data_IF_533985562206
#
_entry.id   IF_533985562206
#
_cell.length_a   1.000
_cell.length_b   1.000
_cell.length_c   1.000
_cell.angle_alpha   90.00
_cell.angle_beta   90.00
_cell.angle_gamma   90.00
#
_symmetry.space_group_name_H-M   'P 1'
#
loop_
_entity.id
_entity.type
_entity.pdbx_description
1 polymer ?
2 non-polymer ?
3 water ?
#
# COMPACT_ATOMS: atom_id res chain seq x y z
N UNK A 2 -11.94 -4.15 -1.52
CA UNK A 2 -11.57 -3.84 -2.94
C UNK A 2 -11.48 -2.32 -3.23
N UNK A 3 -10.93 -2.04 -4.40
CA UNK A 3 -10.66 -0.70 -4.89
C UNK A 3 -11.61 -0.44 -6.05
N UNK A 4 -12.23 0.72 -6.07
CA UNK A 4 -13.03 1.17 -7.22
C UNK A 4 -12.49 2.47 -7.77
N UNK A 5 -12.37 2.54 -9.09
CA UNK A 5 -11.87 3.75 -9.73
C UNK A 5 -12.93 4.20 -10.71
N UNK A 6 -13.21 5.50 -10.74
CA UNK A 6 -14.34 6.00 -11.54
C UNK A 6 -13.96 7.32 -12.21
N UNK A 7 -14.21 7.38 -13.52
CA UNK A 7 -13.95 8.58 -14.30
C UNK A 7 -14.00 8.24 -15.77
N UNK A 8 -13.84 9.27 -16.60
CA UNK A 8 -13.84 9.09 -18.03
C UNK A 8 -12.56 8.38 -18.44
N UNK A 9 -12.71 7.33 -19.28
CA UNK A 9 -11.61 6.55 -19.85
C UNK A 9 -10.57 6.14 -18.81
N UNK A 10 -11.04 5.44 -17.79
CA UNK A 10 -10.16 5.07 -16.71
C UNK A 10 -9.22 3.94 -17.15
N UNK A 11 -7.89 4.16 -17.04
CA UNK A 11 -6.96 3.07 -17.39
C UNK A 11 -7.19 1.84 -16.51
N UNK A 12 -7.16 0.63 -17.10
CA UNK A 12 -7.36 -0.57 -16.29
C UNK A 12 -6.24 -0.80 -15.27
N UNK A 13 -6.55 -1.51 -14.20
CA UNK A 13 -5.54 -1.78 -13.21
C UNK A 13 -4.48 -2.76 -13.73
N UNK A 14 -3.37 -2.86 -13.00
CA UNK A 14 -2.35 -3.82 -13.30
C UNK A 14 -2.34 -4.88 -12.20
N UNK A 15 -1.67 -6.01 -12.48
CA UNK A 15 -1.46 -7.08 -11.51
C UNK A 15 -0.03 -7.12 -10.98
N UNK A 16 0.96 -6.83 -11.83
CA UNK A 16 2.36 -6.73 -11.39
C UNK A 16 3.04 -5.49 -11.93
N UNK A 17 4.13 -5.09 -11.28
CA UNK A 17 4.93 -3.91 -11.65
C UNK A 17 5.43 -3.92 -13.08
N UNK A 18 5.69 -5.10 -13.63
CA UNK A 18 6.17 -5.20 -14.99
C UNK A 18 5.06 -4.97 -16.03
N UNK A 19 3.80 -4.97 -15.60
CA UNK A 19 2.67 -4.71 -16.49
C UNK A 19 2.71 -3.31 -17.12
N UNK A 20 3.36 -2.36 -16.46
CA UNK A 20 3.62 -1.05 -17.06
C UNK A 20 5.11 -1.00 -17.23
N UNK A 21 5.60 -0.16 -18.14
CA UNK A 21 7.04 -0.20 -18.41
C UNK A 21 7.59 0.96 -17.62
N UNK A 22 8.16 0.63 -16.46
CA UNK A 22 8.71 1.66 -15.59
C UNK A 22 10.19 1.85 -15.83
N UNK A 23 10.81 0.93 -16.56
CA UNK A 23 12.21 1.05 -16.84
C UNK A 23 13.10 0.38 -15.82
N UNK A 24 14.37 0.25 -16.20
CA UNK A 24 15.35 -0.53 -15.46
C UNK A 24 15.77 0.03 -14.10
N UNK A 25 15.83 1.35 -13.97
CA UNK A 25 16.18 1.98 -12.67
C UNK A 25 15.09 1.71 -11.63
N UNK A 26 13.85 2.03 -11.97
CA UNK A 26 12.70 1.76 -11.10
C UNK A 26 12.61 0.25 -10.75
N UNK A 27 12.64 -0.62 -11.76
CA UNK A 27 12.52 -2.06 -11.55
C UNK A 27 13.63 -2.62 -10.66
N UNK A 28 14.87 -2.18 -10.88
CA UNK A 28 16.00 -2.56 -10.01
C UNK A 28 15.82 -2.03 -8.59
N UNK A 29 15.34 -0.80 -8.44
CA UNK A 29 15.06 -0.22 -7.12
C UNK A 29 13.90 -0.94 -6.36
N UNK A 30 12.92 -1.41 -7.12
CA UNK A 30 11.82 -2.18 -6.53
C UNK A 30 12.36 -3.51 -5.99
N UNK A 31 13.33 -4.10 -6.69
CA UNK A 31 13.91 -5.31 -6.15
C UNK A 31 14.75 -5.05 -4.89
N UNK A 32 15.43 -3.92 -4.83
CA UNK A 32 16.12 -3.52 -3.61
C UNK A 32 15.18 -3.24 -2.44
N UNK A 33 14.02 -2.67 -2.73
CA UNK A 33 13.02 -2.33 -1.75
C UNK A 33 12.29 -3.61 -1.26
N UNK A 34 12.38 -4.67 -2.09
CA UNK A 34 11.79 -5.96 -1.82
C UNK A 34 10.27 -5.94 -1.79
N UNK A 35 9.67 -5.09 -2.62
CA UNK A 35 8.26 -5.20 -2.94
C UNK A 35 8.13 -6.28 -4.00
N UNK A 36 7.24 -7.22 -3.80
CA UNK A 36 7.09 -8.29 -4.80
C UNK A 36 5.89 -8.03 -5.72
N UNK A 37 4.80 -7.47 -5.18
CA UNK A 37 3.64 -7.16 -5.99
C UNK A 37 2.92 -5.89 -5.52
N UNK A 38 2.27 -5.19 -6.46
CA UNK A 38 1.64 -3.94 -6.08
C UNK A 38 0.46 -4.15 -5.15
N UNK A 39 0.36 -3.31 -4.13
CA UNK A 39 -0.82 -3.33 -3.28
C UNK A 39 -2.08 -2.91 -4.07
N UNK A 40 -3.29 -3.19 -3.53
CA UNK A 40 -4.49 -2.76 -4.22
C UNK A 40 -4.53 -1.31 -4.69
N UNK A 41 -4.18 -0.34 -3.84
CA UNK A 41 -4.15 1.05 -4.30
C UNK A 41 -3.10 1.27 -5.41
N UNK A 42 -1.97 0.54 -5.34
CA UNK A 42 -0.96 0.66 -6.36
C UNK A 42 -1.46 0.07 -7.67
N UNK A 43 -2.21 -1.01 -7.60
CA UNK A 43 -2.68 -1.66 -8.81
C UNK A 43 -3.49 -0.72 -9.67
N UNK A 44 -4.20 0.20 -9.02
CA UNK A 44 -5.05 1.16 -9.70
C UNK A 44 -4.33 2.47 -9.97
N UNK A 45 -3.66 3.00 -8.96
CA UNK A 45 -3.09 4.34 -9.04
C UNK A 45 -1.89 4.41 -9.95
N UNK A 46 -1.09 3.34 -10.01
CA UNK A 46 0.09 3.38 -10.88
C UNK A 46 -0.22 3.56 -12.38
N UNK A 47 -1.11 2.72 -12.97
CA UNK A 47 -1.48 2.97 -14.37
C UNK A 47 -2.19 4.28 -14.64
N UNK A 48 -2.99 4.74 -13.67
CA UNK A 48 -3.65 6.04 -13.76
C UNK A 48 -2.62 7.16 -13.92
N UNK A 49 -1.63 7.17 -13.04
CA UNK A 49 -0.57 8.18 -13.05
C UNK A 49 0.35 8.07 -14.25
N UNK A 50 0.69 6.83 -14.61
CA UNK A 50 1.48 6.53 -15.82
C UNK A 50 0.78 7.02 -17.09
N UNK A 51 -0.55 6.94 -17.13
CA UNK A 51 -1.29 7.52 -18.25
C UNK A 51 -1.51 9.04 -18.14
N UNK A 52 -0.84 9.67 -17.17
CA UNK A 52 -0.86 11.12 -17.01
C UNK A 52 -2.21 11.68 -16.62
N UNK A 53 -2.97 10.93 -15.84
CA UNK A 53 -4.31 11.33 -15.42
C UNK A 53 -4.29 11.83 -13.99
N UNK A 54 -5.04 12.90 -13.72
CA UNK A 54 -5.17 13.39 -12.35
C UNK A 54 -5.97 12.41 -11.50
N UNK A 55 -5.67 12.42 -10.20
CA UNK A 55 -6.17 11.37 -9.33
C UNK A 55 -6.61 11.95 -8.00
N UNK A 56 -7.84 11.62 -7.60
CA UNK A 56 -8.32 11.86 -6.25
C UNK A 56 -8.42 10.48 -5.59
N UNK A 57 -7.53 10.18 -4.66
CA UNK A 57 -7.53 8.85 -4.05
C UNK A 57 -7.86 8.92 -2.57
N UNK A 58 -8.96 8.26 -2.19
CA UNK A 58 -9.30 8.04 -0.79
C UNK A 58 -8.71 6.74 -0.33
N UNK A 59 -7.65 6.86 0.48
CA UNK A 59 -6.75 5.77 0.86
C UNK A 59 -6.00 6.25 2.08
N UNK A 60 -5.64 5.34 2.98
CA UNK A 60 -4.83 5.71 4.14
C UNK A 60 -3.51 4.97 4.21
N UNK A 61 -2.69 5.31 5.21
CA UNK A 61 -1.42 4.63 5.53
C UNK A 61 -1.66 3.13 5.79
N UNK A 62 -0.72 2.31 5.32
CA UNK A 62 -0.85 0.86 5.29
C UNK A 62 -1.31 0.42 3.91
N UNK A 63 -1.83 1.39 3.13
CA UNK A 63 -2.25 1.19 1.73
C UNK A 63 -1.07 0.93 0.75
N UNK A 64 0.10 1.53 1.05
CA UNK A 64 1.18 1.61 0.06
C UNK A 64 0.94 2.81 -0.88
N UNK A 65 0.18 3.80 -0.40
CA UNK A 65 -0.10 4.98 -1.22
C UNK A 65 1.13 5.83 -1.59
N UNK A 66 2.19 5.79 -0.76
CA UNK A 66 3.41 6.55 -1.05
C UNK A 66 4.12 6.10 -2.32
N UNK A 67 4.38 4.81 -2.43
CA UNK A 67 4.95 4.21 -3.66
C UNK A 67 3.98 4.24 -4.86
N UNK A 68 2.68 4.21 -4.57
CA UNK A 68 1.64 4.38 -5.60
C UNK A 68 1.80 5.69 -6.38
N UNK A 69 2.17 6.78 -5.70
CA UNK A 69 2.53 7.99 -6.43
C UNK A 69 4.04 8.13 -6.84
N UNK A 70 4.97 7.72 -5.98
CA UNK A 70 6.40 7.96 -6.25
C UNK A 70 6.90 7.18 -7.45
N UNK A 71 6.42 5.95 -7.58
CA UNK A 71 6.92 5.06 -8.60
C UNK A 71 6.64 5.58 -10.00
N UNK A 72 5.35 5.84 -10.31
CA UNK A 72 5.07 6.34 -11.66
C UNK A 72 5.56 7.74 -11.94
N UNK A 73 5.58 8.61 -10.92
CA UNK A 73 6.12 9.95 -11.12
C UNK A 73 7.61 9.90 -11.46
N UNK A 74 8.41 9.21 -10.64
CA UNK A 74 9.85 9.11 -10.91
C UNK A 74 10.09 8.44 -12.27
N UNK A 75 9.33 7.38 -12.55
CA UNK A 75 9.38 6.68 -13.85
C UNK A 75 9.24 7.64 -15.04
N UNK A 76 8.23 8.49 -14.97
CA UNK A 76 8.00 9.52 -15.98
C UNK A 76 9.15 10.51 -16.05
N UNK A 77 9.61 10.97 -14.89
CA UNK A 77 10.77 11.89 -14.88
C UNK A 77 11.96 11.22 -15.58
N UNK A 78 12.19 9.94 -15.35
CA UNK A 78 13.35 9.29 -15.97
C UNK A 78 13.13 9.12 -17.48
N UNK A 79 11.90 8.75 -17.83
CA UNK A 79 11.53 8.45 -19.19
C UNK A 79 11.55 9.71 -20.05
N UNK A 80 10.96 10.77 -19.52
CA UNK A 80 10.79 12.02 -20.27
C UNK A 80 10.75 13.26 -19.36
N UNK A 81 11.82 13.44 -18.60
CA UNK A 81 12.02 14.65 -17.80
C UNK A 81 12.66 15.74 -18.67
N UNK A 82 12.61 17.01 -18.21
CA UNK A 82 13.24 18.16 -18.88
C UNK A 82 14.68 17.88 -19.32
N UNK A 83 15.08 18.52 -20.43
CA UNK A 83 16.41 18.34 -20.99
C UNK A 83 17.46 18.95 -20.08
N UNK A 84 18.46 18.14 -19.70
CA UNK A 84 19.53 18.54 -18.76
C UNK A 84 20.09 19.95 -18.99
N UNK A 85 20.80 20.15 -20.11
CA UNK A 85 21.53 21.40 -20.42
C UNK A 85 20.66 22.66 -20.53
N UNK A 86 19.51 22.56 -21.19
CA UNK A 86 18.57 23.69 -21.26
C UNK A 86 18.14 24.10 -19.85
N UNK A 87 17.88 23.11 -19.01
CA UNK A 87 17.45 23.32 -17.63
C UNK A 87 18.53 23.95 -16.76
N UNK A 88 19.79 23.64 -17.00
CA UNK A 88 20.88 24.25 -16.25
C UNK A 88 21.06 25.70 -16.66
N UNK A 89 20.84 26.01 -17.94
CA UNK A 89 20.85 27.40 -18.35
C UNK A 89 19.75 28.20 -17.61
N UNK A 90 18.58 27.60 -17.48
CA UNK A 90 17.45 28.25 -16.81
C UNK A 90 17.64 28.49 -15.31
N UNK A 91 18.35 27.58 -14.65
CA UNK A 91 18.51 27.55 -13.18
C UNK A 91 19.79 28.12 -12.62
N UNK A 92 20.72 28.48 -13.50
CA UNK A 92 21.97 29.06 -13.09
C UNK A 92 21.97 30.57 -13.01
N UNK A 93 21.91 31.09 -11.79
CA UNK A 93 21.92 32.53 -11.60
C UNK A 93 23.28 33.14 -11.45
N UNK A 94 23.29 34.42 -11.12
CA UNK A 94 24.51 35.18 -10.90
C UNK A 94 25.47 34.47 -9.93
N UNK A 95 24.90 33.76 -8.94
CA UNK A 95 25.71 33.09 -7.89
C UNK A 95 25.74 31.58 -8.01
N UNK A 96 25.31 31.07 -9.17
CA UNK A 96 25.25 29.63 -9.37
C UNK A 96 23.81 29.21 -9.13
N UNK A 97 23.60 27.95 -8.75
CA UNK A 97 22.23 27.48 -8.51
C UNK A 97 21.76 27.73 -7.07
N UNK A 98 21.34 28.95 -6.75
CA UNK A 98 20.97 29.25 -5.37
C UNK A 98 19.47 29.09 -5.13
N UNK A 99 18.72 29.08 -6.21
CA UNK A 99 17.32 28.79 -6.12
C UNK A 99 17.09 27.51 -6.88
N UNK A 100 16.29 26.61 -6.30
CA UNK A 100 15.97 25.32 -6.95
C UNK A 100 14.60 25.34 -7.59
N UNK A 101 14.42 24.51 -8.61
CA UNK A 101 13.17 24.43 -9.37
C UNK A 101 12.74 22.96 -9.48
N UNK A 102 12.06 22.47 -8.43
CA UNK A 102 11.61 21.07 -8.35
C UNK A 102 10.70 20.67 -9.54
N UNK A 103 10.95 19.48 -10.10
CA UNK A 103 10.09 18.94 -11.15
C UNK A 103 8.77 18.43 -10.52
N UNK A 104 8.84 18.03 -9.26
CA UNK A 104 7.73 17.38 -8.59
C UNK A 104 7.71 17.90 -7.18
N UNK A 105 6.53 18.26 -6.71
CA UNK A 105 6.35 18.70 -5.33
C UNK A 105 5.33 17.79 -4.61
N UNK A 106 5.73 17.28 -3.45
CA UNK A 106 4.82 16.57 -2.53
C UNK A 106 4.59 17.39 -1.26
N UNK A 107 3.34 17.78 -1.02
CA UNK A 107 2.98 18.48 0.21
C UNK A 107 2.48 17.48 1.23
N UNK A 108 2.93 17.65 2.47
CA UNK A 108 2.54 16.76 3.56
C UNK A 108 2.24 17.58 4.83
N UNK A 109 1.40 17.08 5.76
CA UNK A 109 1.06 17.84 6.97
C UNK A 109 2.13 18.03 8.10
N UNK A 110 3.04 17.08 8.28
CA UNK A 110 3.92 17.09 9.41
C UNK A 110 5.33 16.69 9.01
N UNK A 111 6.29 17.09 9.83
CA UNK A 111 7.67 16.67 9.67
C UNK A 111 7.77 15.16 9.57
N UNK A 112 7.12 14.43 10.48
CA UNK A 112 7.21 12.95 10.46
C UNK A 112 6.67 12.34 9.15
N UNK A 113 5.56 12.86 8.61
CA UNK A 113 5.12 12.34 7.33
C UNK A 113 6.04 12.74 6.16
N UNK A 114 6.45 14.00 6.11
CA UNK A 114 7.34 14.45 5.03
C UNK A 114 8.59 13.54 4.96
N UNK A 115 9.21 13.32 6.12
CA UNK A 115 10.42 12.48 6.21
C UNK A 115 10.24 11.02 5.69
N UNK A 116 9.12 10.39 6.06
CA UNK A 116 8.73 9.08 5.52
C UNK A 116 8.61 9.07 4.00
N UNK A 117 7.93 10.06 3.45
CA UNK A 117 7.81 10.18 1.99
C UNK A 117 9.19 10.40 1.38
N UNK A 118 10.00 11.25 2.00
CA UNK A 118 11.37 11.50 1.51
C UNK A 118 12.23 10.22 1.50
N UNK A 119 12.17 9.46 2.59
CA UNK A 119 12.93 8.21 2.67
C UNK A 119 12.45 7.17 1.63
N UNK A 120 11.13 7.09 1.40
CA UNK A 120 10.64 6.23 0.33
C UNK A 120 11.14 6.72 -1.04
N UNK A 121 11.10 8.03 -1.30
CA UNK A 121 11.65 8.59 -2.53
C UNK A 121 13.10 8.20 -2.80
N UNK A 122 13.95 8.24 -1.78
CA UNK A 122 15.36 7.88 -1.91
C UNK A 122 15.53 6.44 -2.35
N UNK A 123 14.65 5.55 -1.86
CA UNK A 123 14.68 4.13 -2.28
C UNK A 123 14.49 4.02 -3.77
N UNK A 124 13.70 4.91 -4.38
CA UNK A 124 13.39 4.81 -5.81
C UNK A 124 14.21 5.75 -6.73
N UNK A 125 14.82 6.78 -6.15
CA UNK A 125 15.67 7.70 -6.89
C UNK A 125 17.14 7.22 -6.97
N UNK A 126 17.46 6.14 -6.25
CA UNK A 126 18.81 5.56 -6.25
C UNK A 126 19.26 5.23 -7.68
N UNK A 127 20.51 5.59 -7.98
CA UNK A 127 21.11 5.46 -9.34
C UNK A 127 20.44 6.30 -10.46
N UNK A 128 19.59 7.26 -10.10
CA UNK A 128 19.05 8.17 -11.09
C UNK A 128 19.61 9.58 -10.97
N UNK A 129 19.13 10.45 -11.83
CA UNK A 129 19.54 11.85 -11.85
C UNK A 129 18.72 12.70 -10.88
N UNK A 130 17.68 12.14 -10.31
CA UNK A 130 16.79 12.86 -9.41
C UNK A 130 17.33 12.86 -7.97
N UNK A 131 17.52 14.03 -7.38
CA UNK A 131 17.84 14.09 -5.96
C UNK A 131 16.59 14.55 -5.20
N UNK A 132 16.04 13.70 -4.34
CA UNK A 132 14.91 14.22 -3.57
C UNK A 132 15.41 15.09 -2.41
N UNK A 133 14.54 15.92 -1.86
CA UNK A 133 14.86 16.73 -0.71
C UNK A 133 13.59 16.89 0.12
N UNK A 134 13.74 17.25 1.39
CA UNK A 134 12.60 17.43 2.32
C UNK A 134 12.81 18.67 3.19
N UNK A 135 11.78 19.49 3.35
CA UNK A 135 11.83 20.63 4.26
C UNK A 135 10.58 20.60 5.14
N UNK A 136 10.71 21.08 6.38
CA UNK A 136 9.60 21.07 7.33
C UNK A 136 9.80 22.12 8.42
N UNK A 137 8.70 22.61 8.98
CA UNK A 137 8.74 23.52 10.10
C UNK A 137 9.37 22.92 11.35
N UNK A 138 9.72 23.78 12.30
CA UNK A 138 10.24 23.31 13.58
C UNK A 138 11.69 22.85 13.59
N UNK A 139 12.47 23.30 12.60
CA UNK A 139 13.88 22.91 12.51
C UNK A 139 14.61 24.00 11.76
N UNK A 140 15.91 24.10 12.00
CA UNK A 140 16.75 25.14 11.40
C UNK A 140 16.61 25.26 9.86
N UNK A 141 16.28 26.46 9.39
CA UNK A 141 16.03 26.66 7.98
C UNK A 141 17.32 26.77 7.14
N UNK A 142 18.34 27.43 7.73
CA UNK A 142 19.71 27.48 7.19
C UNK A 142 20.20 26.12 6.72
N UNK A 143 20.08 25.13 7.60
CA UNK A 143 20.41 23.74 7.23
C UNK A 143 19.63 23.23 6.03
N UNK A 144 18.31 23.49 6.01
CA UNK A 144 17.47 23.07 4.87
C UNK A 144 17.84 23.74 3.58
N UNK A 145 18.14 25.04 3.64
CA UNK A 145 18.56 25.82 2.47
C UNK A 145 19.86 25.25 1.87
N UNK A 146 20.87 24.99 2.72
CA UNK A 146 22.10 24.32 2.28
C UNK A 146 21.81 22.98 1.61
N UNK A 147 20.84 22.24 2.14
CA UNK A 147 20.48 20.98 1.52
C UNK A 147 19.77 21.11 0.17
N UNK A 148 18.81 22.02 0.06
CA UNK A 148 18.19 22.37 -1.22
C UNK A 148 19.24 22.66 -2.31
N UNK A 149 20.28 23.40 -1.95
CA UNK A 149 21.34 23.75 -2.92
C UNK A 149 22.06 22.55 -3.54
N UNK A 150 22.02 21.38 -2.87
CA UNK A 150 22.63 20.17 -3.41
C UNK A 150 21.75 19.51 -4.50
N UNK A 151 20.49 19.93 -4.56
CA UNK A 151 19.53 19.46 -5.57
C UNK A 151 18.24 18.97 -4.95
N UNK A 152 17.09 19.45 -5.47
CA UNK A 152 15.79 18.81 -5.29
C UNK A 152 15.10 18.78 -6.66
N UNK A 153 15.18 17.66 -7.35
CA UNK A 153 14.31 17.45 -8.48
C UNK A 153 12.90 17.11 -7.96
N UNK A 154 12.87 16.43 -6.80
CA UNK A 154 11.63 16.12 -6.10
C UNK A 154 11.74 16.75 -4.71
N UNK A 155 10.84 17.66 -4.38
CA UNK A 155 10.85 18.25 -3.05
C UNK A 155 9.65 17.71 -2.25
N UNK A 156 9.91 17.25 -1.02
CA UNK A 156 8.81 16.95 -0.09
C UNK A 156 8.72 18.10 0.92
N UNK A 157 7.53 18.60 1.22
CA UNK A 157 7.47 19.78 2.09
C UNK A 157 6.20 19.88 2.94
N UNK A 158 6.35 20.46 4.14
CA UNK A 158 5.17 20.99 4.85
C UNK A 158 4.85 22.38 4.29
N UNK A 159 3.56 22.73 4.21
CA UNK A 159 3.18 23.94 3.48
C UNK A 159 3.78 25.28 4.00
N UNK A 160 3.80 25.47 5.31
CA UNK A 160 4.32 26.70 5.93
C UNK A 160 5.78 26.91 5.64
N UNK A 161 6.59 25.86 5.77
CA UNK A 161 8.02 25.94 5.49
C UNK A 161 8.26 26.20 4.00
N UNK A 162 7.46 25.58 3.11
CA UNK A 162 7.60 25.86 1.67
C UNK A 162 7.34 27.33 1.32
N UNK A 163 6.28 27.93 1.87
CA UNK A 163 6.00 29.34 1.63
C UNK A 163 7.20 30.19 2.05
N UNK A 164 7.72 29.92 3.25
CA UNK A 164 8.94 30.55 3.80
C UNK A 164 10.08 30.46 2.78
N UNK A 165 10.38 29.25 2.32
CA UNK A 165 11.41 29.02 1.26
C UNK A 165 11.16 29.82 -0.03
N UNK A 166 9.90 29.85 -0.45
CA UNK A 166 9.53 30.66 -1.64
C UNK A 166 9.74 32.18 -1.42
N UNK A 167 9.29 32.68 -0.27
CA UNK A 167 9.46 34.09 0.04
C UNK A 167 10.94 34.44 0.06
N UNK A 168 11.75 33.57 0.66
CA UNK A 168 13.20 33.74 0.71
C UNK A 168 13.89 33.54 -0.66
N UNK A 169 13.13 33.15 -1.69
CA UNK A 169 13.70 32.98 -3.03
C UNK A 169 14.54 31.72 -3.21
N UNK A 170 14.31 30.71 -2.36
CA UNK A 170 15.09 29.46 -2.36
C UNK A 170 14.52 28.37 -3.27
N UNK A 171 13.21 28.47 -3.53
CA UNK A 171 12.42 27.51 -4.32
C UNK A 171 11.60 28.26 -5.36
N UNK A 172 11.69 27.82 -6.61
CA UNK A 172 10.78 28.32 -7.67
C UNK A 172 9.90 27.17 -8.13
N UNK A 173 8.61 27.45 -8.38
CA UNK A 173 7.66 26.42 -8.85
C UNK A 173 7.37 26.45 -10.35
N UNK A 174 8.17 27.22 -11.12
CA UNK A 174 7.90 27.51 -12.55
C UNK A 174 7.86 26.29 -13.48
N UNK A 175 8.53 25.22 -13.06
CA UNK A 175 8.74 24.05 -13.90
C UNK A 175 8.22 22.81 -13.18
N UNK A 176 7.38 23.04 -12.18
CA UNK A 176 6.92 21.98 -11.33
C UNK A 176 5.76 21.28 -12.10
N UNK A 177 6.00 20.02 -12.51
CA UNK A 177 5.07 19.34 -13.39
C UNK A 177 4.24 18.26 -12.68
N UNK A 178 4.63 17.91 -11.44
CA UNK A 178 3.90 16.90 -10.65
C UNK A 178 3.66 17.44 -9.25
N UNK A 179 2.38 17.50 -8.87
CA UNK A 179 1.99 17.95 -7.56
C UNK A 179 1.22 16.84 -6.87
N UNK A 180 1.70 16.46 -5.70
CA UNK A 180 0.98 15.56 -4.86
C UNK A 180 0.64 16.26 -3.53
N UNK A 181 -0.63 16.17 -3.15
CA UNK A 181 -1.05 16.53 -1.80
C UNK A 181 -1.29 15.25 -1.04
N UNK A 182 -0.50 14.98 -0.01
CA UNK A 182 -0.70 13.74 0.77
C UNK A 182 -1.39 14.10 2.09
N UNK A 183 -2.30 13.21 2.56
CA UNK A 183 -3.15 13.49 3.73
C UNK A 183 -3.76 14.87 3.65
N UNK A 184 -4.39 15.16 2.51
CA UNK A 184 -4.95 16.50 2.23
C UNK A 184 -5.96 16.89 3.31
N UNK A 185 -6.73 15.92 3.82
CA UNK A 185 -7.72 16.15 4.88
C UNK A 185 -7.09 16.69 6.17
N UNK A 186 -5.99 16.06 6.55
CA UNK A 186 -5.26 16.45 7.72
C UNK A 186 -4.61 17.83 7.53
N UNK A 187 -4.11 18.10 6.32
CA UNK A 187 -3.59 19.43 6.03
C UNK A 187 -4.69 20.54 6.18
N UNK A 188 -5.90 20.29 5.70
CA UNK A 188 -6.97 21.26 5.88
C UNK A 188 -7.33 21.41 7.37
N UNK A 189 -7.46 20.26 8.07
CA UNK A 189 -7.66 20.24 9.53
C UNK A 189 -6.66 21.10 10.32
N UNK A 190 -5.41 21.10 9.88
CA UNK A 190 -4.36 21.85 10.52
C UNK A 190 -4.33 23.34 10.14
N UNK A 191 -5.21 23.77 9.24
CA UNK A 191 -5.28 25.17 8.82
C UNK A 191 -4.31 25.55 7.71
N UNK A 192 -3.87 24.56 6.92
CA UNK A 192 -2.84 24.79 5.91
C UNK A 192 -3.41 25.25 4.59
N UNK A 193 -4.73 25.28 4.48
CA UNK A 193 -5.35 25.63 3.20
C UNK A 193 -4.88 26.97 2.61
N UNK A 194 -4.81 28.05 3.41
CA UNK A 194 -4.27 29.29 2.88
C UNK A 194 -2.83 29.16 2.34
N UNK A 195 -2.00 28.39 3.03
CA UNK A 195 -0.63 28.16 2.57
C UNK A 195 -0.66 27.35 1.26
N UNK A 196 -1.53 26.36 1.18
CA UNK A 196 -1.59 25.48 0.02
C UNK A 196 -2.04 26.30 -1.20
N UNK A 197 -3.05 27.15 -0.99
CA UNK A 197 -3.52 28.03 -2.06
C UNK A 197 -2.50 29.06 -2.53
N UNK A 198 -1.70 29.60 -1.62
CA UNK A 198 -0.55 30.43 -1.95
C UNK A 198 0.54 29.68 -2.75
N UNK A 199 0.83 28.44 -2.37
CA UNK A 199 1.75 27.61 -3.12
C UNK A 199 1.24 27.32 -4.54
N UNK A 200 0.00 26.85 -4.63
CA UNK A 200 -0.53 26.31 -5.87
C UNK A 200 -1.10 27.36 -6.81
N UNK A 201 -1.90 28.30 -6.28
CA UNK A 201 -2.69 29.20 -7.13
C UNK A 201 -2.12 30.60 -7.30
N UNK A 202 -1.29 31.03 -6.34
CA UNK A 202 -0.90 32.42 -6.27
C UNK A 202 0.54 32.68 -6.66
N UNK A 203 1.24 31.66 -7.11
CA UNK A 203 2.62 31.85 -7.52
C UNK A 203 2.79 31.37 -8.95
N UNK A 204 3.92 30.79 -9.26
CA UNK A 204 4.29 30.43 -10.60
C UNK A 204 4.06 28.94 -11.01
N UNK A 205 3.41 28.15 -10.16
CA UNK A 205 3.17 26.75 -10.53
C UNK A 205 2.29 26.64 -11.78
N UNK A 206 2.71 25.80 -12.74
CA UNK A 206 1.86 25.60 -13.91
C UNK A 206 0.44 25.16 -13.46
N UNK A 207 -0.62 25.58 -14.18
CA UNK A 207 -1.99 25.27 -13.75
C UNK A 207 -2.37 23.84 -14.10
N UNK A 208 -3.52 23.41 -13.57
CA UNK A 208 -4.03 22.05 -13.76
C UNK A 208 -4.22 21.78 -15.25
N UNK A 209 -4.06 20.52 -15.66
CA UNK A 209 -3.97 20.21 -17.08
C UNK A 209 -2.59 20.44 -17.70
N UNK A 210 -1.77 21.32 -17.13
CA UNK A 210 -0.37 21.40 -17.57
C UNK A 210 0.46 20.51 -16.60
N UNK A 211 0.41 20.85 -15.31
CA UNK A 211 0.95 19.98 -14.28
C UNK A 211 0.01 18.78 -14.16
N UNK A 212 0.53 17.73 -13.53
CA UNK A 212 -0.20 16.53 -13.23
C UNK A 212 -0.39 16.56 -11.70
N UNK A 213 -1.62 16.36 -11.24
CA UNK A 213 -1.95 16.54 -9.82
C UNK A 213 -2.61 15.31 -9.27
N UNK A 214 -2.18 14.93 -8.06
CA UNK A 214 -2.69 13.78 -7.33
C UNK A 214 -2.94 14.24 -5.89
N UNK A 215 -4.10 13.86 -5.35
CA UNK A 215 -4.44 14.11 -3.96
C UNK A 215 -4.80 12.80 -3.26
N UNK A 216 -4.25 12.60 -2.06
CA UNK A 216 -4.53 11.42 -1.21
C UNK A 216 -5.09 11.92 0.11
N UNK A 217 -6.26 11.43 0.51
CA UNK A 217 -6.66 11.54 1.90
C UNK A 217 -7.41 10.32 2.40
N UNK A 218 -7.25 10.07 3.69
CA UNK A 218 -7.91 8.95 4.35
C UNK A 218 -9.44 9.17 4.40
N UNK A 219 -9.84 10.44 4.45
CA UNK A 219 -11.27 10.78 4.41
C UNK A 219 -11.66 11.67 3.23
N UNK A 220 -12.94 11.65 2.89
CA UNK A 220 -13.42 12.42 1.77
C UNK A 220 -14.65 13.28 2.17
N UNK A 221 -14.43 14.33 3.00
CA UNK A 221 -15.48 15.30 3.30
C UNK A 221 -15.70 16.19 2.08
N UNK A 222 -16.72 17.04 2.14
CA UNK A 222 -17.03 17.96 1.05
C UNK A 222 -15.89 18.92 0.75
N UNK A 223 -15.21 19.39 1.79
CA UNK A 223 -14.14 20.37 1.58
C UNK A 223 -13.01 19.77 0.72
N UNK A 224 -12.81 18.46 0.84
CA UNK A 224 -11.79 17.78 0.02
C UNK A 224 -12.25 17.59 -1.42
N UNK A 225 -13.52 17.24 -1.62
CA UNK A 225 -14.10 17.16 -2.94
C UNK A 225 -14.02 18.54 -3.62
N UNK A 226 -14.31 19.61 -2.90
CA UNK A 226 -14.20 20.97 -3.45
C UNK A 226 -12.73 21.36 -3.78
N UNK A 227 -11.77 20.96 -2.94
CA UNK A 227 -10.36 21.16 -3.28
C UNK A 227 -9.96 20.39 -4.55
N UNK A 228 -10.39 19.13 -4.67
CA UNK A 228 -10.21 18.30 -5.87
C UNK A 228 -10.78 18.97 -7.14
N UNK A 229 -12.00 19.50 -7.05
CA UNK A 229 -12.57 20.22 -8.16
C UNK A 229 -11.74 21.44 -8.61
N UNK A 230 -11.22 22.20 -7.65
CA UNK A 230 -10.34 23.31 -7.93
C UNK A 230 -8.99 22.86 -8.53
N UNK A 231 -8.35 21.85 -7.93
CA UNK A 231 -6.96 21.57 -8.22
C UNK A 231 -6.71 20.54 -9.31
N UNK A 232 -7.72 19.71 -9.58
CA UNK A 232 -7.54 18.50 -10.42
C UNK A 232 -8.29 18.66 -11.73
N UNK A 233 -7.71 18.19 -12.82
CA UNK A 233 -8.27 18.24 -14.17
C UNK A 233 -8.67 16.81 -14.61
N UNK A 234 -9.94 16.63 -15.01
CA UNK A 234 -10.47 15.37 -15.58
C UNK A 234 -10.04 14.17 -14.77
N UNK A 235 -10.17 14.29 -13.45
CA UNK A 235 -9.50 13.34 -12.57
C UNK A 235 -10.31 12.04 -12.47
N UNK A 236 -9.68 11.03 -11.91
CA UNK A 236 -10.30 9.75 -11.63
C UNK A 236 -10.45 9.73 -10.10
N UNK A 237 -11.61 9.27 -9.63
CA UNK A 237 -11.89 9.09 -8.21
C UNK A 237 -11.61 7.64 -7.85
N UNK A 238 -10.69 7.43 -6.92
CA UNK A 238 -10.30 6.10 -6.49
C UNK A 238 -10.63 5.96 -5.01
N UNK A 239 -11.46 4.97 -4.68
CA UNK A 239 -11.83 4.70 -3.30
C UNK A 239 -11.35 3.30 -2.87
N UNK A 240 -10.60 3.21 -1.78
CA UNK A 240 -10.19 1.88 -1.27
C UNK A 240 -11.17 1.42 -0.17
N UNK A 241 -11.65 0.18 -0.25
CA UNK A 241 -12.55 -0.32 0.79
C UNK A 241 -11.83 -0.78 2.06
N UNK A 246 -6.60 -4.79 9.16
CA UNK A 246 -6.32 -5.46 10.45
C UNK A 246 -4.82 -5.64 10.70
N UNK A 247 -4.31 -4.92 11.71
CA UNK A 247 -2.92 -5.08 12.14
C UNK A 247 -2.78 -5.97 13.39
N UNK A 248 -2.90 -5.36 14.58
CA UNK A 248 -2.76 -6.09 15.86
C UNK A 248 -4.04 -6.26 16.70
N UNK A 249 -5.18 -6.39 16.02
CA UNK A 249 -6.44 -6.80 16.65
C UNK A 249 -6.53 -8.33 16.72
N UNK A 250 -5.43 -8.99 16.38
CA UNK A 250 -5.42 -10.42 16.06
C UNK A 250 -4.56 -11.19 17.07
N UNK A 251 -5.20 -12.19 17.69
CA UNK A 251 -4.50 -13.19 18.44
C UNK A 251 -4.02 -14.20 17.43
N UNK A 252 -2.73 -14.52 17.49
CA UNK A 252 -2.13 -15.51 16.60
C UNK A 252 -1.66 -16.72 17.38
N UNK A 253 -2.24 -17.88 17.06
CA UNK A 253 -1.85 -19.18 17.60
C UNK A 253 -1.14 -20.04 16.52
N UNK A 254 0.08 -20.47 16.81
CA UNK A 254 0.77 -21.41 15.93
C UNK A 254 0.91 -22.74 16.65
N UNK A 255 0.43 -23.83 16.04
CA UNK A 255 0.47 -25.14 16.65
C UNK A 255 1.16 -26.13 15.71
N UNK A 256 1.88 -27.10 16.29
CA UNK A 256 2.53 -28.19 15.53
C UNK A 256 1.48 -29.23 15.19
N UNK A 257 1.21 -29.45 13.90
CA UNK A 257 0.19 -30.42 13.48
C UNK A 257 0.71 -31.27 12.30
N UNK A 258 0.90 -32.59 12.51
CA UNK A 258 1.30 -33.47 11.40
C UNK A 258 0.18 -33.48 10.35
N UNK A 259 0.49 -33.82 9.09
CA UNK A 259 -0.49 -33.74 8.00
C UNK A 259 -1.71 -34.61 8.24
N UNK A 260 -1.48 -35.79 8.78
CA UNK A 260 -2.54 -36.77 8.97
C UNK A 260 -3.43 -36.36 10.14
N UNK A 261 -2.98 -35.38 10.93
CA UNK A 261 -3.73 -34.84 12.08
C UNK A 261 -4.51 -33.54 11.81
N UNK A 262 -4.27 -32.91 10.67
CA UNK A 262 -4.86 -31.56 10.38
C UNK A 262 -6.40 -31.54 10.35
N UNK A 263 -7.00 -32.55 9.72
CA UNK A 263 -8.47 -32.63 9.72
C UNK A 263 -9.08 -32.75 11.12
N UNK A 264 -8.53 -33.64 11.94
CA UNK A 264 -8.99 -33.77 13.33
C UNK A 264 -8.75 -32.51 14.15
N UNK A 265 -7.60 -31.89 13.93
CA UNK A 265 -7.31 -30.65 14.64
C UNK A 265 -8.35 -29.61 14.21
N UNK A 266 -8.63 -29.54 12.90
CA UNK A 266 -9.66 -28.62 12.37
C UNK A 266 -11.03 -28.84 12.96
N UNK A 267 -11.42 -30.09 13.16
CA UNK A 267 -12.76 -30.36 13.70
C UNK A 267 -12.88 -29.79 15.11
N UNK A 268 -11.83 -29.93 15.89
CA UNK A 268 -11.86 -29.46 17.26
C UNK A 268 -11.97 -27.94 17.34
N UNK A 269 -11.22 -27.24 16.47
CA UNK A 269 -11.36 -25.79 16.30
C UNK A 269 -12.77 -25.35 15.91
N UNK A 270 -13.38 -26.05 14.95
CA UNK A 270 -14.76 -25.76 14.54
C UNK A 270 -15.79 -26.12 15.62
N UNK A 271 -15.50 -27.15 16.43
CA UNK A 271 -16.39 -27.49 17.54
C UNK A 271 -16.40 -26.43 18.65
N UNK A 272 -15.26 -25.75 18.82
CA UNK A 272 -15.09 -24.67 19.79
C UNK A 272 -15.68 -23.32 19.30
N UNK A 273 -16.17 -23.29 18.06
CA UNK A 273 -16.78 -22.13 17.46
C UNK A 273 -18.24 -22.05 17.92
N UNK A 274 -18.69 -20.86 18.30
CA UNK A 274 -20.09 -20.67 18.69
C UNK A 274 -20.90 -19.92 17.66
N UNK A 275 -22.00 -19.32 18.12
CA UNK A 275 -22.67 -18.16 17.49
C UNK A 275 -22.93 -18.31 15.99
N UNK A 276 -23.08 -17.17 15.31
CA UNK A 276 -22.63 -17.10 13.92
C UNK A 276 -21.30 -16.38 13.84
N UNK A 277 -20.25 -17.15 14.01
CA UNK A 277 -18.90 -16.72 13.74
C UNK A 277 -18.52 -17.29 12.41
N UNK A 278 -17.92 -16.46 11.56
CA UNK A 278 -17.48 -16.89 10.25
C UNK A 278 -16.04 -17.35 10.34
N UNK A 279 -15.75 -18.47 9.68
CA UNK A 279 -14.43 -19.03 9.71
C UNK A 279 -13.90 -19.13 8.29
N UNK A 280 -12.70 -18.58 8.07
CA UNK A 280 -12.03 -18.72 6.81
C UNK A 280 -10.88 -19.74 6.91
N UNK A 281 -10.94 -20.81 6.10
CA UNK A 281 -9.93 -21.84 6.16
C UNK A 281 -9.09 -21.84 4.90
N UNK A 282 -7.80 -21.54 5.03
CA UNK A 282 -6.94 -21.55 3.86
C UNK A 282 -6.20 -22.85 3.69
N UNK A 283 -6.19 -23.34 2.45
CA UNK A 283 -5.48 -24.54 2.05
C UNK A 283 -4.62 -24.20 0.84
N UNK A 284 -3.67 -25.08 0.55
CA UNK A 284 -2.65 -24.81 -0.45
C UNK A 284 -3.18 -24.89 -1.88
N UNK A 285 -3.96 -25.93 -2.16
CA UNK A 285 -4.31 -26.29 -3.52
C UNK A 285 -5.81 -26.46 -3.74
N UNK A 286 -6.23 -26.31 -5.01
CA UNK A 286 -7.59 -26.54 -5.48
C UNK A 286 -8.12 -27.92 -5.07
N UNK A 287 -7.33 -28.97 -5.32
CA UNK A 287 -7.68 -30.32 -4.87
C UNK A 287 -7.92 -30.35 -3.37
N UNK A 288 -6.95 -29.85 -2.61
CA UNK A 288 -7.10 -29.66 -1.18
C UNK A 288 -8.40 -28.99 -0.77
N UNK A 289 -8.83 -27.93 -1.48
CA UNK A 289 -10.07 -27.22 -1.14
C UNK A 289 -11.31 -28.10 -1.38
N UNK A 290 -11.34 -28.80 -2.51
CA UNK A 290 -12.49 -29.66 -2.87
C UNK A 290 -12.59 -30.81 -1.86
N UNK A 291 -11.45 -31.41 -1.57
CA UNK A 291 -11.36 -32.55 -0.68
C UNK A 291 -11.77 -32.21 0.76
N UNK A 292 -11.37 -31.03 1.24
CA UNK A 292 -11.64 -30.65 2.62
C UNK A 292 -13.10 -30.25 2.79
N UNK A 293 -13.62 -29.48 1.83
CA UNK A 293 -15.03 -29.16 1.85
C UNK A 293 -15.89 -30.45 1.88
N UNK A 294 -15.48 -31.47 1.12
CA UNK A 294 -16.19 -32.77 1.08
C UNK A 294 -16.12 -33.50 2.43
N UNK A 295 -14.94 -33.50 3.04
CA UNK A 295 -14.78 -34.06 4.36
C UNK A 295 -15.68 -33.34 5.38
N UNK A 296 -15.63 -32.01 5.41
CA UNK A 296 -16.50 -31.26 6.33
C UNK A 296 -18.00 -31.53 6.10
N UNK A 297 -18.44 -31.56 4.83
CA UNK A 297 -19.84 -31.80 4.53
C UNK A 297 -20.27 -33.15 5.10
N UNK A 298 -19.53 -34.19 4.77
CA UNK A 298 -19.77 -35.50 5.31
C UNK A 298 -19.55 -35.64 6.82
N UNK A 299 -18.92 -34.65 7.45
CA UNK A 299 -18.81 -34.63 8.92
C UNK A 299 -19.97 -33.83 9.56
N UNK A 300 -20.81 -33.24 8.73
CA UNK A 300 -22.00 -32.54 9.21
C UNK A 300 -21.77 -31.04 9.39
N UNK A 301 -20.74 -30.51 8.76
CA UNK A 301 -20.47 -29.05 8.77
C UNK A 301 -21.05 -28.36 7.53
N UNK A 302 -21.68 -27.20 7.75
CA UNK A 302 -22.12 -26.36 6.65
C UNK A 302 -20.96 -25.44 6.33
N UNK A 303 -20.40 -25.63 5.14
CA UNK A 303 -19.23 -24.95 4.67
C UNK A 303 -19.38 -24.84 3.18
N UNK A 304 -18.57 -23.99 2.57
CA UNK A 304 -18.50 -23.89 1.15
C UNK A 304 -17.01 -23.67 0.77
N UNK A 305 -16.71 -23.57 -0.53
CA UNK A 305 -15.34 -23.39 -0.93
C UNK A 305 -15.20 -22.54 -2.18
N UNK A 306 -14.04 -21.91 -2.29
CA UNK A 306 -13.71 -21.13 -3.46
C UNK A 306 -12.28 -21.43 -3.89
N UNK A 307 -12.12 -21.70 -5.19
CA UNK A 307 -10.79 -21.68 -5.78
C UNK A 307 -10.83 -21.23 -7.22
N UNK A 308 -9.66 -21.24 -7.86
CA UNK A 308 -9.46 -20.69 -9.18
C UNK A 308 -10.20 -21.40 -10.29
N UNK A 309 -10.47 -22.69 -10.13
CA UNK A 309 -11.21 -23.41 -11.17
C UNK A 309 -12.74 -23.36 -11.06
N UNK A 310 -13.24 -22.68 -10.04
CA UNK A 310 -14.66 -22.38 -9.88
C UNK A 310 -15.16 -21.32 -10.89
N UNK A 311 -16.36 -21.53 -11.41
CA UNK A 311 -17.01 -20.52 -12.25
C UNK A 311 -17.39 -19.29 -11.43
N UNK A 312 -17.65 -18.20 -12.15
CA UNK A 312 -18.12 -16.99 -11.50
C UNK A 312 -19.43 -17.27 -10.71
N UNK A 313 -20.35 -18.03 -11.31
CA UNK A 313 -21.53 -18.50 -10.61
C UNK A 313 -21.28 -19.32 -9.33
N UNK A 314 -20.45 -20.37 -9.42
CA UNK A 314 -20.07 -21.20 -8.27
C UNK A 314 -19.56 -20.28 -7.14
N UNK A 315 -18.73 -19.32 -7.53
CA UNK A 315 -18.15 -18.34 -6.60
C UNK A 315 -19.17 -17.42 -5.91
N UNK A 316 -20.07 -16.83 -6.71
CA UNK A 316 -21.19 -16.06 -6.19
C UNK A 316 -22.09 -16.88 -5.24
N UNK A 317 -22.39 -18.13 -5.61
CA UNK A 317 -23.18 -19.00 -4.74
C UNK A 317 -22.47 -19.31 -3.40
N UNK A 318 -21.17 -19.55 -3.45
CA UNK A 318 -20.36 -19.80 -2.27
C UNK A 318 -20.38 -18.59 -1.34
N UNK A 319 -20.09 -17.41 -1.88
CA UNK A 319 -20.09 -16.14 -1.11
C UNK A 319 -21.43 -15.79 -0.50
N UNK A 320 -22.51 -16.08 -1.22
CA UNK A 320 -23.88 -15.86 -0.74
C UNK A 320 -24.17 -16.67 0.54
N UNK A 321 -23.80 -17.95 0.53
CA UNK A 321 -23.98 -18.85 1.67
C UNK A 321 -23.07 -18.49 2.84
N UNK A 322 -21.82 -18.14 2.54
CA UNK A 322 -20.90 -17.66 3.56
C UNK A 322 -21.43 -16.39 4.22
N UNK A 323 -21.76 -15.38 3.41
CA UNK A 323 -22.24 -14.07 3.88
C UNK A 323 -23.57 -14.07 4.66
N UNK A 324 -24.50 -14.96 4.30
CA UNK A 324 -25.72 -15.17 5.08
C UNK A 324 -25.45 -15.97 6.35
N UNK A 325 -24.29 -16.62 6.41
CA UNK A 325 -23.96 -17.61 7.45
C UNK A 325 -24.71 -18.94 7.35
N UNK A 326 -25.45 -19.19 6.24
CA UNK A 326 -25.93 -20.56 5.99
C UNK A 326 -24.76 -21.59 6.00
N UNK A 327 -23.64 -21.21 5.38
CA UNK A 327 -22.40 -21.97 5.33
C UNK A 327 -21.23 -21.11 5.83
N UNK A 328 -21.11 -20.99 7.16
CA UNK A 328 -20.25 -20.07 7.89
C UNK A 328 -18.75 -20.47 7.90
N UNK A 329 -18.41 -21.55 7.20
CA UNK A 329 -17.05 -21.94 6.97
C UNK A 329 -16.75 -21.83 5.47
N UNK A 330 -15.79 -20.99 5.15
CA UNK A 330 -15.29 -20.90 3.79
C UNK A 330 -13.89 -21.51 3.67
N UNK A 331 -13.76 -22.53 2.83
CA UNK A 331 -12.47 -23.10 2.43
C UNK A 331 -11.97 -22.40 1.15
N UNK A 332 -10.74 -21.92 1.18
CA UNK A 332 -10.22 -21.14 0.08
C UNK A 332 -8.75 -21.39 -0.13
N UNK A 333 -8.30 -21.34 -1.38
CA UNK A 333 -6.88 -21.03 -1.65
C UNK A 333 -6.71 -19.50 -1.51
N UNK A 334 -5.53 -19.03 -1.20
CA UNK A 334 -5.30 -17.58 -1.06
C UNK A 334 -5.51 -16.79 -2.34
N UNK A 335 -5.05 -17.36 -3.45
CA UNK A 335 -5.16 -16.74 -4.77
C UNK A 335 -6.63 -16.51 -5.09
N UNK A 336 -7.48 -17.41 -4.62
CA UNK A 336 -8.92 -17.29 -4.88
C UNK A 336 -9.57 -16.18 -4.05
N UNK A 337 -9.10 -16.05 -2.80
CA UNK A 337 -9.65 -15.05 -1.87
C UNK A 337 -9.22 -13.59 -2.17
N UNK A 338 -8.07 -13.40 -2.83
CA UNK A 338 -7.61 -12.05 -3.20
C UNK A 338 -8.68 -11.36 -3.98
N UNK A 339 -8.96 -10.13 -3.57
CA UNK A 339 -9.89 -9.27 -4.29
C UNK A 339 -11.33 -9.29 -3.83
N UNK A 340 -11.79 -10.38 -3.21
CA UNK A 340 -13.18 -10.35 -2.72
C UNK A 340 -13.40 -9.95 -1.26
N UNK A 341 -14.59 -9.41 -1.03
CA UNK A 341 -14.95 -8.73 0.20
C UNK A 341 -15.31 -9.72 1.29
N UNK A 342 -14.37 -9.97 2.18
CA UNK A 342 -14.60 -10.83 3.33
C UNK A 342 -13.91 -10.30 4.60
N UNK A 343 -14.77 -9.75 5.46
CA UNK A 343 -14.38 -8.85 6.54
C UNK A 343 -14.62 -9.44 7.94
N UNK A 344 -15.90 -9.66 8.23
CA UNK A 344 -16.42 -10.12 9.53
C UNK A 344 -16.05 -11.57 9.87
N UNK A 345 -14.88 -11.95 9.39
CA UNK A 345 -14.29 -13.23 9.68
C UNK A 345 -13.80 -13.14 11.13
N UNK A 346 -14.31 -14.02 12.01
CA UNK A 346 -13.88 -14.06 13.40
C UNK A 346 -12.64 -14.92 13.54
N UNK A 347 -12.44 -15.84 12.59
CA UNK A 347 -11.35 -16.83 12.71
C UNK A 347 -10.74 -17.19 11.35
N UNK A 348 -9.46 -16.92 11.20
CA UNK A 348 -8.74 -17.40 10.04
C UNK A 348 -7.93 -18.62 10.48
N UNK A 349 -8.06 -19.72 9.72
CA UNK A 349 -7.29 -20.95 9.98
C UNK A 349 -6.40 -21.23 8.78
N UNK A 350 -5.09 -21.17 9.02
CA UNK A 350 -4.12 -21.64 8.05
C UNK A 350 -3.94 -23.15 8.23
N UNK A 351 -4.83 -23.88 7.56
CA UNK A 351 -4.82 -25.32 7.54
C UNK A 351 -3.48 -25.74 6.91
N UNK A 352 -3.09 -25.07 5.83
CA UNK A 352 -1.72 -25.12 5.33
C UNK A 352 -1.14 -23.70 5.40
N UNK A 353 0.12 -23.60 5.79
CA UNK A 353 0.81 -22.31 5.75
C UNK A 353 1.36 -22.07 4.35
N UNK A 354 1.46 -20.78 3.96
CA UNK A 354 2.11 -20.41 2.68
C UNK A 354 3.65 -20.52 2.75
N UNK A 355 4.36 -20.36 1.62
CA UNK A 355 5.82 -20.37 1.65
C UNK A 355 6.43 -19.03 2.03
N UNK A 356 5.67 -17.94 1.96
CA UNK A 356 6.22 -16.62 2.28
C UNK A 356 5.42 -15.96 3.39
N UNK A 357 6.14 -15.29 4.29
CA UNK A 357 5.55 -14.57 5.42
C UNK A 357 4.66 -13.40 4.97
N UNK A 358 4.93 -12.82 3.79
CA UNK A 358 4.06 -11.83 3.17
C UNK A 358 2.63 -12.36 2.96
N UNK A 359 2.50 -13.55 2.38
CA UNK A 359 1.19 -14.16 2.17
C UNK A 359 0.51 -14.47 3.52
N UNK A 360 1.29 -14.87 4.51
CA UNK A 360 0.78 -15.10 5.86
C UNK A 360 0.10 -13.84 6.45
N UNK A 361 0.80 -12.72 6.38
CA UNK A 361 0.29 -11.42 6.84
C UNK A 361 -1.04 -10.97 6.20
N UNK A 362 -1.15 -11.12 4.88
CA UNK A 362 -2.37 -10.79 4.15
C UNK A 362 -3.53 -11.73 4.48
N UNK A 363 -3.25 -13.02 4.61
CA UNK A 363 -4.28 -13.98 5.03
C UNK A 363 -4.85 -13.64 6.40
N UNK A 364 -3.99 -13.45 7.39
CA UNK A 364 -4.48 -13.17 8.75
C UNK A 364 -5.09 -11.77 8.88
N UNK A 365 -4.74 -10.86 7.97
CA UNK A 365 -5.38 -9.54 7.89
C UNK A 365 -6.88 -9.56 7.60
N UNK A 366 -7.45 -10.75 7.37
CA UNK A 366 -8.89 -10.92 7.08
C UNK A 366 -9.73 -11.00 8.35
N UNK A 367 -9.05 -11.20 9.48
CA UNK A 367 -9.78 -11.30 10.72
C UNK A 367 -9.64 -10.03 11.57
N UNK A 368 -10.68 -9.74 12.34
CA UNK A 368 -10.69 -8.59 13.23
C UNK A 368 -10.36 -7.26 12.56
N UNK A 369 -11.23 -6.83 11.64
CA UNK A 369 -11.10 -5.52 11.02
C UNK A 369 -11.79 -4.45 11.87
N UNK A 372 -14.37 -6.35 16.27
CA UNK A 372 -12.97 -5.95 16.28
C UNK A 372 -12.04 -7.09 16.66
N UNK A 373 -12.48 -7.95 17.59
CA UNK A 373 -11.62 -9.04 18.07
C UNK A 373 -11.45 -10.13 16.97
N UNK A 374 -10.22 -10.62 16.82
CA UNK A 374 -9.90 -11.59 15.78
C UNK A 374 -8.91 -12.65 16.20
N UNK A 375 -8.95 -13.79 15.51
CA UNK A 375 -8.17 -14.99 15.82
C UNK A 375 -7.58 -15.59 14.53
N UNK A 376 -6.30 -15.89 14.55
CA UNK A 376 -5.66 -16.65 13.47
C UNK A 376 -4.90 -17.85 14.06
N UNK A 377 -5.31 -19.05 13.65
CA UNK A 377 -4.68 -20.30 14.09
C UNK A 377 -4.01 -20.95 12.86
N UNK A 378 -2.74 -21.31 13.01
CA UNK A 378 -1.95 -21.81 11.88
C UNK A 378 -1.36 -23.18 12.21
N UNK A 379 -1.51 -24.11 11.26
CA UNK A 379 -1.00 -25.46 11.44
C UNK A 379 0.40 -25.52 10.81
N UNK A 380 1.35 -26.02 11.59
CA UNK A 380 2.76 -25.99 11.21
C UNK A 380 3.36 -27.39 11.35
N UNK A 381 4.10 -27.81 10.34
CA UNK A 381 4.91 -29.01 10.46
C UNK A 381 6.22 -28.90 9.67
N UNK A 382 6.83 -30.04 9.34
CA UNK A 382 8.14 -30.05 8.67
C UNK A 382 8.11 -29.33 7.33
N UNK A 383 6.97 -29.37 6.65
CA UNK A 383 6.81 -28.69 5.38
C UNK A 383 7.03 -27.20 5.45
N UNK A 384 6.95 -26.65 6.65
CA UNK A 384 7.01 -25.22 6.84
C UNK A 384 8.30 -24.70 7.44
N UNK A 385 9.34 -25.54 7.57
CA UNK A 385 10.65 -25.09 8.15
C UNK A 385 11.13 -23.75 7.58
N UNK A 386 10.83 -23.50 6.31
CA UNK A 386 11.45 -22.37 5.63
C UNK A 386 10.96 -20.98 6.08
N UNK A 387 9.75 -20.91 6.64
CA UNK A 387 9.28 -19.65 7.23
C UNK A 387 9.53 -19.48 8.74
N UNK A 388 10.24 -20.44 9.34
CA UNK A 388 10.46 -20.46 10.78
C UNK A 388 10.89 -19.09 11.33
N UNK A 389 11.97 -18.53 10.78
CA UNK A 389 12.56 -17.33 11.34
C UNK A 389 11.66 -16.11 11.11
N UNK A 390 11.09 -15.99 9.92
CA UNK A 390 10.20 -14.88 9.63
C UNK A 390 8.93 -14.94 10.48
N UNK A 391 8.43 -16.15 10.73
CA UNK A 391 7.22 -16.31 11.55
C UNK A 391 7.52 -15.95 13.00
N UNK A 392 8.67 -16.43 13.48
CA UNK A 392 9.15 -16.05 14.79
C UNK A 392 9.29 -14.52 14.92
N UNK A 393 9.92 -13.88 13.95
CA UNK A 393 10.06 -12.43 13.97
C UNK A 393 8.70 -11.70 14.04
N UNK A 394 7.75 -12.17 13.22
CA UNK A 394 6.41 -11.62 13.24
C UNK A 394 5.70 -11.82 14.56
N UNK A 395 5.75 -13.02 15.14
CA UNK A 395 5.10 -13.27 16.42
C UNK A 395 5.62 -12.40 17.56
N UNK A 396 6.95 -12.31 17.65
CA UNK A 396 7.67 -11.47 18.62
C UNK A 396 7.30 -10.00 18.50
N UNK A 397 7.30 -9.50 17.28
CA UNK A 397 6.89 -8.13 16.97
C UNK A 397 5.43 -7.80 17.35
N UNK A 398 4.51 -8.76 17.14
CA UNK A 398 3.11 -8.56 17.52
C UNK A 398 2.81 -8.83 18.99
N UNK A 399 3.84 -9.18 19.75
CA UNK A 399 3.75 -9.56 21.18
C UNK A 399 2.79 -10.74 21.41
N UNK A 400 2.94 -11.76 20.58
CA UNK A 400 2.10 -12.95 20.64
C UNK A 400 2.86 -14.09 21.33
N UNK A 401 2.15 -15.18 21.65
CA UNK A 401 2.77 -16.37 22.24
C UNK A 401 3.63 -17.02 21.17
N UNK A 402 4.89 -17.22 21.50
CA UNK A 402 5.82 -17.87 20.61
C UNK A 402 5.96 -19.31 21.12
N UNK A 403 5.56 -20.32 20.30
CA UNK A 403 5.80 -21.71 20.70
C UNK A 403 7.28 -21.92 20.97
N UNK A 404 7.58 -22.66 22.02
CA UNK A 404 8.96 -22.87 22.42
C UNK A 404 9.71 -23.63 21.35
N UNK A 405 9.04 -24.56 20.66
CA UNK A 405 9.68 -25.38 19.64
C UNK A 405 10.05 -24.52 18.43
N UNK A 406 9.40 -23.36 18.32
CA UNK A 406 9.60 -22.50 17.18
C UNK A 406 10.88 -21.69 17.40
N UNK A 407 11.04 -21.12 18.60
CA UNK A 407 12.28 -20.48 18.96
C UNK A 407 13.44 -21.45 18.89
N UNK A 408 13.22 -22.70 19.33
CA UNK A 408 14.26 -23.73 19.20
C UNK A 408 14.74 -23.99 17.76
N UNK A 409 13.80 -24.26 16.85
CA UNK A 409 14.08 -24.53 15.43
C UNK A 409 14.77 -23.34 14.75
N UNK A 410 14.35 -22.14 15.14
CA UNK A 410 14.85 -20.90 14.60
C UNK A 410 16.39 -20.82 14.64
N UNK A 411 17.02 -21.43 15.64
CA UNK A 411 18.47 -21.32 15.85
C UNK A 411 19.29 -22.58 15.55
N UNK A 412 18.67 -23.53 14.87
CA UNK A 412 19.31 -24.81 14.50
C UNK A 412 20.31 -24.68 13.35
N UNK A 413 21.50 -25.26 13.55
CA UNK A 413 22.47 -25.29 12.47
C UNK A 413 22.83 -26.69 11.98
N UNK A 414 22.15 -27.72 12.53
CA UNK A 414 22.51 -29.12 12.25
C UNK A 414 21.52 -29.92 11.40
N UNK A 415 20.22 -29.65 11.53
CA UNK A 415 19.19 -30.42 10.81
C UNK A 415 19.17 -30.16 9.31
X LIG B 1 2.14 3.77 3.03
X LIG B 1 0.67 3.44 2.93
X LIG B 1 2.38 4.57 4.27
X LIG B 1 2.79 4.21 1.72
X LIG B 1 2.89 2.33 3.15
X LIG B 1 2.77 1.43 4.27
X LIG B 1 3.82 0.31 4.24
X LIG B 1 3.66 -0.51 3.09
X LIG B 1 5.25 0.84 4.13
X LIG B 1 6.06 0.09 5.04
X LIG B 1 5.71 0.49 2.75
X LIG B 1 7.13 0.31 2.67
X LIG B 1 4.92 -0.80 2.50
X LIG B 1 4.67 -1.09 1.08
X LIG B 1 4.26 -0.21 0.11
X LIG B 1 4.10 -0.85 -1.06
X LIG B 1 4.40 -2.16 -0.86
X LIG B 1 4.44 -3.39 -1.69
X LIG B 1 4.11 -3.37 -3.01
X LIG B 1 4.83 -4.55 -1.09
X LIG B 1 5.17 -4.60 0.22
X LIG B 1 5.16 -3.54 1.04
X LIG B 1 4.78 -2.31 0.55
#
# INVERSE_FOLDING_TARGET
>A
SMVEATGNNCPPHIESFSDVEMGEIIMGNIELTRYTRPTPVQKHAIPIIKEKRDLMACAQTGSGKTAAFLLPILSQIYSDGPGEALRAMKENGRYGRRKQYPISLVLAPTRELAVQIYEEARKFSYRSRVRPCVVYGGADIGQQIRDLERGCHLLVATPGRLVDMMERGKIGLDFCKYLVLDEADRMLDMGFEPQIRRIVEQDTMPPKGVRHTMMFSATFPKEIQMLARDFLDEYIFLAVGRVGSTSENITQKVVWVEESDKRSFLLDLLNATGKDSLTLVFVETKKGADSLEDFLYHEGYACTSIHGDRSQRDREEALHQFRSGKSPILVATAVAARGLDISNVKHVINFDLPSDIEEYVHRIGRTGRVGNLGLATSFFNERNINITKDLLDLLVEAKQEVPSWLENMAYEHHYKG
>B hetero
1 AMP P O1P O2P O3P O5' C5' C4' O4' C3' O3' C2' O2' C1' N9 C8 N7 C5 C6 N6 N1 C2 N3 C4
#
